data_IF_974865076330
#
_entry.id   IF_974865076330
#
_cell.length_a   1.000
_cell.length_b   1.000
_cell.length_c   1.000
_cell.angle_alpha   90.00
_cell.angle_beta   90.00
_cell.angle_gamma   90.00
#
_symmetry.space_group_name_H-M   'P 1'
#
loop_
_entity.id
_entity.type
_entity.pdbx_description
1 polymer ?
#
# COMPACT_ATOMS: atom_id res chain seq x y z
N UNK A 1 -1.43 -26.38 10.33
CA UNK A 1 -0.97 -27.00 8.94
C UNK A 1 -2.39 -26.75 8.29
N UNK A 2 -2.61 -25.90 7.36
CA UNK A 2 -3.31 -25.75 6.89
C UNK A 2 -2.83 -26.20 5.31
N UNK A 3 -3.15 -27.20 4.62
CA UNK A 3 -3.82 -27.83 3.13
C UNK A 3 -4.55 -27.04 2.49
N UNK A 4 -3.90 -25.80 1.48
CA UNK A 4 -4.63 -25.28 0.97
C UNK A 4 -5.00 -26.31 -0.35
N UNK A 5 -6.37 -25.90 -0.98
CA UNK A 5 -6.77 -27.28 -1.97
C UNK A 5 -5.92 -26.75 -3.30
N UNK A 6 -4.57 -27.26 -3.48
CA UNK A 6 -4.64 -26.53 -4.93
C UNK A 6 -4.42 -28.17 -6.00
N UNK A 7 -4.24 -27.93 -7.23
CA UNK A 7 -4.41 -28.36 -8.54
C UNK A 7 -3.34 -29.36 -8.44
N UNK A 8 -3.49 -30.90 -8.68
CA UNK A 8 -2.52 -31.97 -8.43
C UNK A 8 -1.58 -31.59 -9.88
N UNK A 9 0.01 -31.72 -8.77
CA UNK A 9 1.15 -31.44 -9.19
C UNK A 9 2.42 -29.75 -9.09
N UNK A 10 1.79 -29.33 -7.69
CA UNK A 10 2.19 -28.47 -7.65
C UNK A 10 2.56 -29.03 -6.24
N UNK A 11 4.10 -29.02 -5.92
CA UNK A 11 4.57 -29.25 -4.25
C UNK A 11 4.01 -28.52 -3.40
N UNK A 12 3.78 -28.54 -2.03
CA UNK A 12 3.72 -27.26 -1.35
C UNK A 12 4.05 -26.17 -1.68
N UNK A 13 4.59 -25.33 -1.75
CA UNK A 13 5.49 -23.90 -1.04
C UNK A 13 5.50 -23.71 0.22
N UNK A 14 6.43 -24.34 0.50
CA UNK A 14 6.77 -24.25 1.95
C UNK A 14 6.93 -23.09 2.36
N UNK A 15 6.80 -21.82 2.48
CA UNK A 15 7.41 -20.78 2.89
C UNK A 15 8.35 -20.64 4.15
N UNK A 16 9.23 -21.04 4.06
CA UNK A 16 10.07 -21.61 5.19
C UNK A 16 10.31 -19.66 6.44
N UNK A 17 9.96 -18.92 5.57
CA UNK A 17 10.20 -17.72 6.16
C UNK A 17 9.00 -17.05 6.12
N UNK A 18 8.29 -16.78 7.33
CA UNK A 18 7.71 -16.29 7.87
C UNK A 18 7.93 -14.64 7.71
N UNK A 19 7.22 -13.68 7.20
CA UNK A 19 7.64 -12.15 7.31
C UNK A 19 6.83 -11.49 8.01
N UNK A 20 7.28 -10.60 9.14
CA UNK A 20 6.42 -8.92 9.41
C UNK A 20 6.07 -7.99 8.79
N UNK A 21 5.31 -7.71 8.10
CA UNK A 21 5.39 -6.73 7.00
C UNK A 21 4.18 -5.62 7.82
N UNK A 22 4.48 -4.18 7.62
CA UNK A 22 3.89 -2.92 7.64
C UNK A 22 3.45 -2.77 6.15
N UNK A 23 2.27 -2.95 6.25
CA UNK A 23 0.70 -2.47 5.13
C UNK A 23 0.60 -0.91 5.15
N UNK A 24 0.94 -0.04 4.60
CA UNK A 24 0.56 1.11 4.24
C UNK A 24 -0.72 1.66 3.42
N UNK A 25 -1.91 1.79 3.57
CA UNK A 25 -3.11 1.81 2.56
C UNK A 25 -3.75 3.09 2.90
N UNK A 26 -3.12 4.09 2.08
CA UNK A 26 -3.83 5.77 2.26
C UNK A 26 -4.96 6.24 2.01
N UNK A 27 -5.79 4.59 2.17
CA UNK A 27 -7.55 5.25 1.94
C UNK A 27 -8.15 4.60 2.82
N UNK A 28 -9.26 5.28 2.92
CA UNK A 28 -10.48 3.96 3.71
C UNK A 28 -10.70 2.45 3.28
N UNK A 29 -10.71 2.07 4.60
CA UNK A 29 -11.01 0.34 4.51
C UNK A 29 -11.84 -0.43 5.94
N UNK A 30 -12.21 -1.51 5.57
CA UNK A 30 -13.08 -1.62 4.19
C UNK A 30 -13.76 -1.24 3.56
N UNK A 31 -13.82 -0.80 2.21
CA UNK A 31 -15.42 -0.19 1.53
C UNK A 31 -15.25 -1.36 0.18
N UNK A 32 -16.34 -1.62 -0.37
CA UNK A 32 -16.17 -2.33 -1.29
C UNK A 32 -16.63 -1.81 -2.74
N UNK A 33 -15.00 -0.95 -2.96
CA UNK A 33 -14.55 -0.38 -4.31
C UNK A 33 -13.51 -0.32 -4.14
N UNK A 34 -12.91 -0.54 -5.65
CA UNK A 34 -11.60 -0.06 -6.11
C UNK A 34 -10.54 -0.62 -5.51
N UNK A 35 -9.12 0.28 -5.27
CA UNK A 35 -8.47 -0.18 -4.08
C UNK A 35 -8.36 -0.98 -3.24
N UNK A 36 -9.54 -0.67 -2.18
CA UNK A 36 -9.41 -1.33 -0.77
C UNK A 36 -9.95 -2.91 -1.27
N UNK A 37 -10.36 -2.88 -2.24
CA UNK A 37 -10.80 -4.52 -2.92
C UNK A 37 -9.44 -4.99 -2.91
N UNK A 38 -8.47 -4.84 -3.89
CA UNK A 38 -6.72 -5.07 -4.12
C UNK A 38 -6.33 -5.39 -2.73
N UNK A 39 -6.10 -4.61 -1.88
CA UNK A 39 -5.85 -4.82 -0.53
C UNK A 39 -6.31 -5.35 0.71
N UNK A 40 -7.61 -5.93 0.03
CA UNK A 40 -8.58 -6.75 1.06
C UNK A 40 -7.74 -8.42 0.20
N UNK A 41 -7.90 -8.59 -0.61
CA UNK A 41 -6.83 -9.86 -1.42
C UNK A 41 -5.79 -9.62 -0.99
N UNK A 42 -5.30 -9.09 -0.93
CA UNK A 42 -3.49 -8.94 -0.50
C UNK A 42 -3.65 -9.27 0.74
N UNK A 43 -4.22 -8.39 1.58
CA UNK A 43 -4.01 -9.37 3.29
C UNK A 43 -4.50 -10.36 3.68
N UNK A 44 -5.89 -11.07 2.65
CA UNK A 44 -6.25 -12.39 2.82
C UNK A 44 -4.80 -13.65 2.24
N UNK A 45 -4.23 -13.26 0.81
CA UNK A 45 -3.05 -14.09 0.29
C UNK A 45 -1.56 -14.22 1.54
N UNK A 46 -1.91 -12.98 1.83
CA UNK A 46 -0.68 -12.64 2.96
C UNK A 46 -0.64 -13.44 4.49
N UNK A 47 -2.32 -13.14 4.68
CA UNK A 47 -3.08 -14.04 5.98
C UNK A 47 -2.61 -15.79 5.79
N UNK A 48 -3.09 -16.10 4.38
CA UNK A 48 -2.90 -17.45 4.13
C UNK A 48 -1.96 -18.17 4.18
N UNK A 49 -0.63 -17.15 3.67
CA UNK A 49 0.94 -17.58 3.53
C UNK A 49 1.47 -17.70 5.17
N UNK A 50 0.62 -16.69 6.05
CA UNK A 50 1.15 -17.30 7.17
C UNK A 50 1.94 -15.89 7.87
N UNK A 51 2.14 -14.87 6.71
CA UNK A 51 2.93 -14.01 7.47
C UNK A 51 2.24 -12.64 8.35
N UNK A 52 2.82 -11.51 9.18
CA UNK A 52 2.87 -10.98 10.41
C UNK A 52 1.95 -9.62 10.00
N UNK A 53 0.76 -8.92 9.68
CA UNK A 53 0.26 -8.20 8.85
C UNK A 53 0.47 -7.12 10.25
N UNK A 54 0.94 -5.73 9.84
CA UNK A 54 0.22 -4.58 11.07
C UNK A 54 -0.28 -3.95 9.70
N UNK A 55 -1.28 -3.57 9.48
CA UNK A 55 -1.75 -2.42 8.51
C UNK A 55 -2.09 -1.37 9.20
N UNK A 56 -1.70 -0.30 8.49
CA UNK A 56 -2.28 1.54 8.76
C UNK A 56 -2.68 1.92 7.55
N UNK A 57 -4.18 2.30 7.80
CA UNK A 57 -5.45 2.96 7.15
C UNK A 57 -5.95 3.89 7.56
N UNK A 58 -6.97 4.53 6.87
CA UNK A 58 -7.37 5.48 7.50
C UNK A 58 -8.88 5.35 8.04
N UNK A 59 -9.10 6.42 8.97
CA UNK A 59 -10.41 6.35 9.76
C UNK A 59 -11.71 5.87 9.11
N UNK A 60 -12.15 5.78 7.91
CA UNK A 60 -13.12 5.32 7.38
C UNK A 60 -13.15 4.11 7.05
N UNK A 61 -14.60 3.43 7.15
CA UNK A 61 -14.48 1.88 6.74
C UNK A 61 -15.37 0.74 7.55
N UNK A 62 -15.41 -0.43 6.99
CA UNK A 62 -15.96 -1.30 7.88
C UNK A 62 -14.46 -2.13 8.85
N UNK A 63 -14.87 -2.89 10.20
CA UNK A 63 -13.91 -3.99 10.44
C UNK A 63 -13.56 -5.05 9.87
N UNK A 64 -12.66 -5.88 9.34
CA UNK A 64 -12.85 -6.73 9.06
C UNK A 64 -11.75 -7.65 9.32
N UNK A 65 -11.55 -9.33 9.66
CA UNK A 65 -11.03 -9.82 10.32
C UNK A 65 -10.38 -11.01 9.68
N UNK A 66 -9.11 -11.01 9.39
CA UNK A 66 -8.12 -12.13 9.06
C UNK A 66 -6.94 -12.67 10.11
N UNK A 67 -6.65 -13.79 10.05
CA UNK A 67 -5.70 -14.33 10.77
C UNK A 67 -4.75 -14.02 10.54
N UNK A 68 -3.54 -13.37 11.53
CA UNK A 68 -2.16 -12.94 11.62
C UNK A 68 -2.16 -10.66 11.25
N UNK A 69 -3.54 -10.22 11.05
CA UNK A 69 -3.88 -9.65 10.43
C UNK A 69 -4.17 -8.29 11.75
N UNK A 70 -3.19 -6.99 12.04
CA UNK A 70 -4.08 -5.86 12.74
C UNK A 70 -4.13 -4.92 12.53
N UNK A 71 -5.24 -4.25 12.62
CA UNK A 71 -5.73 -3.39 11.62
C UNK A 71 -5.51 -1.90 12.21
N UNK A 72 -4.45 -0.72 12.52
CA UNK A 72 -4.45 0.00 12.72
C UNK A 72 -4.96 1.28 12.03
N UNK A 73 -5.62 2.12 12.65
CA UNK A 73 -6.53 3.43 11.94
C UNK A 73 -6.04 4.84 12.14
N UNK A 74 -5.88 5.70 11.42
CA UNK A 74 -5.52 7.28 11.89
C UNK A 74 -6.96 7.67 12.81
N UNK A 75 -6.50 8.91 13.41
CA UNK A 75 -7.46 9.22 14.48
C UNK A 75 -8.88 9.55 13.27
N UNK A 76 -10.01 10.00 13.80
CA UNK A 76 -11.26 9.97 13.30
C UNK A 76 -11.24 11.74 13.52
N UNK A 77 -11.12 12.63 12.82
CA UNK A 77 -11.43 14.14 13.12
C UNK A 77 -12.27 14.41 12.38
N UNK A 78 -13.45 14.80 13.12
CA UNK A 78 -14.66 14.92 12.96
C UNK A 78 -15.01 16.22 11.91
N UNK A 79 -13.93 16.69 11.46
CA UNK A 79 -13.73 17.59 9.89
C UNK A 79 -13.56 16.72 8.80
N UNK A 80 -12.64 15.73 9.10
CA UNK A 80 -12.53 14.93 8.33
C UNK A 80 -13.28 14.08 7.68
N UNK A 81 -14.59 13.66 6.91
CA UNK A 81 -15.31 12.74 6.16
C UNK A 81 -15.36 12.93 4.85
N UNK A 82 -15.88 11.73 4.12
CA UNK A 82 -16.13 11.13 2.64
C UNK A 82 -14.59 11.42 2.34
N UNK A 83 -13.45 10.74 2.54
CA UNK A 83 -12.33 10.29 2.17
C UNK A 83 -12.52 9.92 1.00
N UNK A 84 -12.43 10.88 -0.94
CA UNK A 84 -12.34 10.39 -1.49
C UNK A 84 -10.86 10.10 -2.41
N UNK A 85 -11.10 9.20 -3.16
CA UNK A 85 -9.66 8.75 -4.10
C UNK A 85 -9.34 9.98 -4.63
N UNK A 86 -7.88 9.67 -5.06
CA UNK A 86 -7.14 10.94 -5.81
C UNK A 86 -6.76 12.16 -4.15
N UNK A 87 -5.27 12.36 -4.52
CA UNK A 87 -5.02 13.50 -4.14
C UNK A 87 -6.12 14.52 -3.01
N UNK A 88 -5.84 14.62 -1.61
CA UNK A 88 -6.22 15.45 -1.44
C UNK A 88 -5.70 16.71 0.01
N UNK A 89 -6.29 17.59 0.45
CA UNK A 89 -5.76 18.28 1.70
C UNK A 89 -6.16 17.37 2.93
N UNK A 90 -7.38 16.56 2.64
CA UNK A 90 -7.90 15.69 3.86
C UNK A 90 -7.06 14.59 4.13
N UNK A 91 -6.56 14.05 2.71
CA UNK A 91 -5.55 12.80 2.72
C UNK A 91 -4.13 13.34 3.32
N UNK A 92 -3.50 14.32 2.97
CA UNK A 92 -2.90 14.90 3.53
C UNK A 92 -2.53 14.60 4.99
N UNK A 93 -3.44 15.59 5.63
CA UNK A 93 -3.37 15.45 6.72
C UNK A 93 -3.38 13.66 7.61
N UNK A 94 -4.18 13.11 6.82
CA UNK A 94 -4.33 11.64 7.20
C UNK A 94 -2.93 11.06 7.36
N UNK A 95 -2.31 11.69 6.27
CA UNK A 95 -0.79 10.63 5.71
C UNK A 95 -0.03 10.97 6.85
N UNK A 96 0.02 12.26 7.20
CA UNK A 96 0.51 13.10 8.76
C UNK A 96 0.47 12.15 9.96
N UNK A 97 -0.88 11.51 10.01
CA UNK A 97 -0.63 10.86 10.97
C UNK A 97 -0.83 9.58 11.10
N UNK A 98 -0.66 9.27 9.86
CA UNK A 98 -0.20 7.64 8.98
C UNK A 98 1.29 7.39 9.44
N UNK A 99 1.83 8.90 8.73
CA UNK A 99 3.60 8.90 9.23
C UNK A 99 3.90 8.85 10.74
N UNK A 100 3.10 9.42 11.78
CA UNK A 100 3.37 9.16 12.83
C UNK A 100 3.47 8.02 13.80
N UNK A 101 2.06 7.52 13.17
CA UNK A 101 1.87 6.43 13.67
C UNK A 101 2.25 4.82 13.00
N UNK A 102 2.93 5.10 11.94
CA UNK A 102 4.00 4.47 11.26
C UNK A 102 5.19 4.16 11.93
N UNK A 103 5.60 5.65 12.28
CA UNK A 103 7.23 5.39 13.20
C UNK A 103 7.09 4.99 14.65
N UNK A 104 6.14 5.19 14.85
CA UNK A 104 5.65 4.45 16.22
C UNK A 104 5.66 2.74 16.07
N UNK A 105 4.93 2.28 15.08
CA UNK A 105 4.85 1.03 14.84
C UNK A 105 6.23 0.57 14.57
N UNK A 106 6.87 1.38 14.08
CA UNK A 106 8.58 0.68 13.45
C UNK A 106 9.52 1.12 14.54
N UNK A 107 9.12 1.98 15.95
CA UNK A 107 10.62 1.71 17.23
C UNK A 107 9.59 0.90 17.73
N UNK A 108 8.49 0.08 18.06
CA UNK A 108 7.94 -0.34 18.53
C UNK A 108 8.03 -2.50 18.19
N UNK A 109 8.28 -2.29 16.72
CA UNK A 109 8.44 -3.53 16.37
C UNK A 109 9.31 -3.31 15.26
N UNK A 110 10.29 -4.83 14.76
CA UNK A 110 11.14 -5.04 13.91
C UNK A 110 10.51 -5.32 12.58
N UNK A 111 10.20 -4.75 11.70
CA UNK A 111 9.50 -4.84 9.97
C UNK A 111 10.39 -5.64 9.17
N UNK A 112 10.15 -6.69 8.23
CA UNK A 112 11.08 -7.16 7.77
C UNK A 112 10.67 -6.54 6.28
N UNK A 113 9.26 -5.51 6.17
CA UNK A 113 9.33 -4.88 4.88
C UNK A 113 7.98 -4.32 4.71
N UNK A 114 8.18 -2.96 4.67
CA UNK A 114 7.05 -1.87 4.38
C UNK A 114 6.37 -2.13 2.53
N UNK A 115 5.24 -2.52 2.98
CA UNK A 115 4.41 -2.56 1.76
C UNK A 115 3.70 -0.94 1.71
N UNK A 116 3.80 -0.41 0.66
CA UNK A 116 3.40 0.98 0.22
C UNK A 116 2.17 1.22 -0.53
N UNK A 117 1.07 1.56 -0.26
CA UNK A 117 0.54 1.66 -1.32
C UNK A 117 0.18 3.46 -1.82
N UNK A 118 -0.02 3.38 -3.32
CA UNK A 118 -0.01 5.23 -3.91
C UNK A 118 1.14 6.11 -3.03
N UNK A 119 0.36 6.82 -2.60
CA UNK A 119 1.22 7.78 -1.98
C UNK A 119 1.72 7.77 -0.64
N UNK A 120 1.69 6.50 -0.16
CA UNK A 120 2.00 6.06 1.15
C UNK A 120 3.59 6.14 0.93
N UNK A 121 4.21 5.37 -0.54
CA UNK A 121 5.53 5.40 -0.59
C UNK A 121 6.45 6.61 0.05
N UNK A 122 6.10 7.65 0.23
CA UNK A 122 6.81 8.32 0.66
C UNK A 122 6.62 8.43 2.03
N UNK A 123 5.94 7.98 2.56
CA UNK A 123 5.80 7.48 4.04
C UNK A 123 7.18 6.47 3.84
N UNK A 124 6.72 4.92 3.52
CA UNK A 124 8.19 4.62 3.24
C UNK A 124 9.57 4.55 2.74
N UNK A 125 9.49 6.11 1.99
CA UNK A 125 10.50 6.26 1.88
C UNK A 125 11.37 7.00 3.09
N UNK A 126 10.49 7.66 4.03
CA UNK A 126 11.18 8.32 5.38
C UNK A 126 11.50 7.13 6.09
N UNK A 127 10.39 5.93 6.25
CA UNK A 127 10.74 4.46 7.29
C UNK A 127 12.15 4.23 6.89
N UNK A 128 12.35 4.24 5.56
CA UNK A 128 13.41 3.31 5.38
C UNK A 128 14.75 3.99 5.28
N UNK A 129 14.74 5.22 6.01
CA UNK A 129 15.82 6.43 5.91
C UNK A 129 15.71 6.40 7.59
N UNK A 130 15.07 6.12 8.13
CA UNK A 130 15.07 5.93 9.74
C UNK A 130 15.53 4.82 10.07
N UNK A 131 14.63 4.20 9.85
CA UNK A 131 14.67 2.50 10.38
C UNK A 131 15.73 1.48 9.69
N UNK A 132 16.03 1.92 8.05
CA UNK A 132 16.77 1.00 7.26
C UNK A 132 15.22 -0.19 6.64
N UNK A 133 14.67 -0.27 7.24
CA UNK A 133 13.58 -1.47 7.24
C UNK A 133 13.13 -0.79 5.11
N UNK A 134 13.74 -2.23 4.43
CA UNK A 134 13.14 -1.77 2.91
C UNK A 134 11.40 -1.79 2.51
N UNK A 135 11.02 -1.17 1.79
CA UNK A 135 10.10 -1.27 1.15
C UNK A 135 9.75 -1.57 0.05
N UNK A 136 8.34 -2.29 -0.47
CA UNK A 136 7.64 -2.46 -1.89
C UNK A 136 7.01 -0.69 -2.01
N UNK A 137 6.84 -0.39 -3.53
CA UNK A 137 5.92 0.54 -3.75
C UNK A 137 4.94 -0.15 -4.58
N UNK A 138 3.84 -0.63 -4.66
CA UNK A 138 2.62 -0.63 -5.45
C UNK A 138 1.66 0.59 -6.04
N UNK A 139 2.25 0.89 -7.02
CA UNK A 139 1.81 2.17 -7.73
C UNK A 139 0.97 1.60 -8.71
N UNK A 140 -0.06 2.32 -8.18
CA UNK A 140 -1.53 2.65 -9.62
C UNK A 140 -1.61 3.54 -10.11
N UNK A 141 -1.27 4.67 -10.31
CA UNK A 141 -0.78 5.74 -10.75
C UNK A 141 0.50 6.54 -10.40
N UNK A 142 0.68 7.30 -11.31
CA UNK A 142 2.11 8.23 -11.12
C UNK A 142 1.79 9.36 -10.33
N UNK A 143 1.83 9.61 -9.03
CA UNK A 143 1.60 10.64 -7.92
C UNK A 143 2.12 12.30 -8.88
N UNK A 144 3.03 12.34 -9.51
CA UNK A 144 3.30 13.51 -10.46
C UNK A 144 2.73 13.98 -11.11
N UNK A 145 2.17 12.84 -11.85
CA UNK A 145 0.82 13.26 -13.09
C UNK A 145 -0.42 13.93 -11.99
N UNK A 146 -0.85 13.00 -10.99
CA UNK A 146 -1.80 13.28 -10.37
C UNK A 146 -1.89 15.15 -9.57
N UNK A 147 -0.79 15.32 -9.18
CA UNK A 147 -0.81 16.77 -8.48
C UNK A 147 -0.76 17.52 -9.83
N UNK A 148 -0.03 17.43 -10.86
CA UNK A 148 -0.48 18.60 -11.84
C UNK A 148 -1.43 18.64 -12.28
N UNK A 149 -2.38 17.43 -12.43
CA UNK A 149 -3.79 17.79 -13.42
C UNK A 149 -4.48 17.98 -12.32
N UNK A 150 -4.25 18.11 -10.90
CA UNK A 150 -4.89 18.44 -9.70
C UNK A 150 -4.77 20.12 -9.62
N UNK A 151 -3.45 20.56 -9.60
CA UNK A 151 -2.70 21.78 -9.73
C UNK A 151 -2.43 22.34 -10.10
N UNK A 152 -2.85 22.50 -12.00
CA UNK A 152 -2.64 23.39 -12.81
C UNK A 152 -1.58 24.38 -12.66
N UNK A 153 -1.83 25.24 -11.30
CA UNK A 153 -0.94 26.57 -11.43
C UNK A 153 0.35 25.94 -10.79
N UNK A 154 0.58 24.61 -10.18
CA UNK A 154 1.77 24.06 -9.70
C UNK A 154 2.48 23.29 -10.80
N UNK A 155 2.38 23.64 -12.12
CA UNK A 155 2.99 23.26 -13.41
C UNK A 155 4.42 23.20 -13.09
N UNK A 156 4.79 24.31 -12.77
CA UNK A 156 6.08 25.06 -12.66
C UNK A 156 6.80 24.25 -11.60
N UNK A 157 6.23 23.61 -10.24
CA UNK A 157 6.72 22.82 -9.17
C UNK A 157 6.88 21.41 -9.96
N UNK A 158 6.48 21.30 -11.68
CA UNK A 158 6.53 19.55 -12.62
C UNK A 158 7.84 18.57 -11.55
N UNK A 159 9.47 19.98 -12.29
CA UNK A 159 10.22 18.86 -11.43
C UNK A 159 10.81 18.63 -10.32
N UNK A 160 10.27 19.07 -9.07
CA UNK A 160 10.00 18.54 -7.82
C UNK A 160 9.59 17.49 -7.69
N UNK A 161 7.87 17.23 -8.47
CA UNK A 161 7.43 16.55 -7.85
C UNK A 161 8.05 14.51 -8.56
N UNK A 162 8.46 15.01 -10.09
CA UNK A 162 8.86 14.00 -10.66
C UNK A 162 10.68 13.55 -9.88
N UNK A 163 10.84 15.12 -9.34
CA UNK A 163 11.77 14.33 -8.46
C UNK A 163 11.86 13.30 -7.41
N UNK A 164 10.77 13.53 -6.65
CA UNK A 164 10.12 12.74 -5.33
C UNK A 164 9.82 11.65 -6.07
N UNK A 165 8.70 11.32 -6.97
CA UNK A 165 8.21 9.74 -7.36
C UNK A 165 9.45 9.74 -7.81
N UNK A 166 10.76 9.90 -8.46
CA UNK A 166 11.79 9.17 -9.03
C UNK A 166 12.67 9.15 -7.78
N UNK A 167 12.68 9.61 -6.79
CA UNK A 167 13.43 8.95 -5.64
C UNK A 167 12.57 8.21 -4.67
N UNK A 168 11.55 8.04 -4.60
CA UNK A 168 10.49 7.13 -3.80
C UNK A 168 10.94 5.46 -5.22
N UNK A 169 10.81 5.55 -6.20
CA UNK A 169 10.89 4.53 -7.46
C UNK A 169 12.14 3.85 -6.85
N UNK A 170 13.02 4.87 -7.35
CA UNK A 170 14.86 4.33 -7.59
C UNK A 170 15.16 4.01 -5.69
N UNK A 171 14.71 4.34 -5.04
CA UNK A 171 14.95 3.68 -3.54
C UNK A 171 13.81 2.38 -2.94
N UNK A 172 12.85 2.71 -3.74
CA UNK A 172 11.77 1.46 -3.69
C UNK A 172 12.97 -0.45 -3.68
N UNK A 173 12.52 -1.46 -3.38
CA UNK A 173 13.25 -2.33 -3.21
C UNK A 173 12.59 -3.76 -4.44
N UNK A 174 11.14 -3.43 -4.64
CA UNK A 174 10.53 -3.66 -5.79
C UNK A 174 9.55 -2.54 -6.20
N UNK A 175 9.34 -2.48 -7.18
CA UNK A 175 8.10 -1.50 -7.26
C UNK A 175 6.80 -2.20 -8.35
N UNK A 176 5.68 -2.01 -7.80
CA UNK A 176 4.47 -2.50 -8.17
C UNK A 176 3.31 -2.09 -8.94
N UNK A 177 4.05 -1.39 -10.45
CA UNK A 177 2.88 -0.74 -11.57
C UNK A 177 1.78 -1.63 -11.46
N UNK A 178 0.39 -1.36 -11.80
CA UNK A 178 -0.33 -1.62 -12.44
C UNK A 178 -1.10 -1.75 -13.82
N UNK A 179 0.08 -1.69 -14.56
CA UNK A 179 0.09 -1.81 -16.17
C UNK A 179 1.43 -1.86 -16.61
N UNK A 180 1.69 -1.96 -17.69
CA UNK A 180 3.13 -1.98 -18.48
C UNK A 180 2.81 -0.56 -19.01
N UNK A 181 2.11 -0.09 -19.17
CA UNK A 181 2.41 1.54 -19.63
C UNK A 181 3.16 2.23 -18.41
N UNK A 182 2.53 2.30 -16.77
CA UNK A 182 3.24 2.75 -15.94
C UNK A 182 4.68 2.11 -15.88
N UNK A 183 4.74 0.81 -16.01
CA UNK A 183 5.90 0.26 -15.78
C UNK A 183 7.11 1.22 -16.63
N UNK A 184 7.00 1.45 -17.91
CA UNK A 184 7.31 2.07 -19.33
C UNK A 184 7.97 3.55 -18.68
N UNK A 185 6.97 4.11 -18.15
CA UNK A 185 7.21 5.20 -18.02
C UNK A 185 7.93 5.65 -16.39
N UNK A 186 7.99 4.31 -15.60
CA UNK A 186 9.28 4.90 -14.50
C UNK A 186 10.44 4.21 -15.20
N UNK A 187 11.01 3.83 -15.81
CA UNK A 187 12.44 3.32 -16.48
C UNK A 187 12.96 4.52 -16.75
N UNK A 188 12.44 5.52 -16.85
CA UNK A 188 13.72 6.63 -16.33
C UNK A 188 14.40 7.14 -15.28
N UNK A 189 13.36 6.70 -14.31
CA UNK A 189 13.63 6.74 -13.19
C UNK A 189 14.62 5.51 -12.55
N UNK A 190 15.21 4.54 -13.45
CA UNK A 190 16.04 3.08 -12.95
C UNK A 190 16.22 2.58 -12.04
N UNK A 191 14.45 1.76 -11.74
CA UNK A 191 14.03 0.75 -10.50
C UNK A 191 15.20 -0.28 -10.38
N UNK A 192 15.18 -0.84 -9.63
CA UNK A 192 16.11 -1.63 -8.90
C UNK A 192 15.53 -2.85 -9.63
N UNK A 193 13.92 -3.09 -9.37
CA UNK A 193 13.46 -4.20 -9.98
C UNK A 193 11.56 -3.66 -10.09
N UNK A 194 11.32 -4.30 -11.20
CA UNK A 194 10.14 -4.07 -11.47
C UNK A 194 9.19 -4.89 -11.30
N UNK A 195 7.57 -4.76 -11.32
CA UNK A 195 6.79 -6.96 -11.28
C UNK A 195 5.41 -5.45 -11.72
N UNK A 196 4.87 -5.95 -12.85
CA UNK A 196 3.48 -5.70 -13.32
C UNK A 196 2.50 -6.46 -12.41
N UNK A 197 1.78 -5.96 -11.75
CA UNK A 197 0.72 -6.54 -10.89
C UNK A 197 -0.59 -6.18 -11.28
N UNK A 198 -1.50 -6.38 -12.49
CA UNK A 198 -2.56 -6.18 -13.07
C UNK A 198 -3.95 -5.86 -12.18
N UNK A 199 -4.53 -5.27 -12.29
CA UNK A 199 -5.98 -5.23 -11.39
C UNK A 199 -7.00 -6.37 -11.67
N UNK A 200 -7.41 -6.98 -10.58
CA UNK A 200 -8.20 -8.21 -10.97
C UNK A 200 -9.84 -7.21 -11.18
N UNK A 201 -10.38 -8.21 -12.03
CA UNK A 201 -11.99 -7.62 -12.19
C UNK A 201 -12.64 -8.34 -11.22
N UNK A 202 -13.87 -7.53 -11.13
CA UNK A 202 -14.28 -7.94 -9.52
C UNK A 202 -15.88 -8.66 -9.85
N UNK A 203 -15.76 -8.79 -10.70
CA UNK A 203 -17.02 -9.77 -11.69
C UNK A 203 -16.71 -11.13 -10.45
N UNK A 204 -15.99 -11.81 -10.13
CA UNK A 204 -15.65 -13.01 -8.78
C UNK A 204 -15.54 -12.31 -7.94
N UNK A 205 -15.32 -10.81 -7.08
CA UNK A 205 -14.97 -11.08 -5.82
C UNK A 205 -16.05 -11.28 -4.72
N UNK A 206 -16.01 -11.69 -3.64
CA UNK A 206 -16.76 -12.29 -2.59
C UNK A 206 -16.00 -11.40 -1.60
N UNK A 207 -17.19 -10.80 -1.04
CA UNK A 207 -16.45 -9.66 0.35
C UNK A 207 -16.56 -10.55 1.80
N UNK A 208 -15.69 -9.92 2.28
CA UNK A 208 -14.53 -10.63 3.60
C UNK A 208 -16.06 -10.35 4.73
N UNK A 209 -16.03 -11.66 5.64
CA UNK A 209 -16.86 -11.86 6.37
C UNK A 209 -16.77 -10.55 7.40
N UNK A 210 -17.56 -9.28 7.60
CA UNK A 210 -17.81 -8.18 9.10
C UNK A 210 -18.40 -8.80 10.30
N UNK A 211 -17.44 -8.56 10.84
CA UNK A 211 -18.08 -9.01 12.61
C UNK A 211 -19.28 -7.80 12.57
N UNK A 212 -20.13 -8.68 12.89
CA UNK A 212 -21.57 -7.73 13.52
C UNK A 212 -21.70 -7.10 15.01
#
# INVERSE_FOLDING_TARGET
MIKAFLPEGLTPFIFENRMRILLLAPHPFFQTRGTPIAVDLMLRVLSERGDQIDMLTFPEGDDVVYDNVRIYRTPKLPFIKNISPGFSGKKLVCDGFMLIQAINLCWKYKYDIVHSVEESAFIALVLKVVFRTPYIYDMDSSLAQQMIEKFAFLSSLRFLFNAFERLAVRQAKVVIPVCETLSEDIQVYQPKRVVVLPDISLLDYSAPNNKA
#
